data_IF_858610407061
#
_entry.id   IF_858610407061
#
_cell.length_a   1.000
_cell.length_b   1.000
_cell.length_c   1.000
_cell.angle_alpha   90.00
_cell.angle_beta   90.00
_cell.angle_gamma   90.00
#
_symmetry.space_group_name_H-M   'P 1'
#
loop_
_entity.id
_entity.type
_entity.pdbx_description
1 polymer ?
#
# COMPACT_ATOMS: atom_id res chain seq x y z
N UNK A 1 7.66 -4.34 20.76
CA UNK A 1 8.27 -3.12 20.78
C UNK A 1 7.91 -2.39 22.37
N UNK A 2 7.41 -3.12 23.39
CA UNK A 2 7.69 -2.99 24.92
C UNK A 2 8.71 -3.05 25.62
N UNK A 3 9.67 -3.37 25.04
CA UNK A 3 11.10 -3.38 25.38
C UNK A 3 12.16 -2.67 24.85
N UNK A 4 11.36 -1.76 23.61
CA UNK A 4 12.59 -0.96 22.79
C UNK A 4 12.16 0.21 23.29
N UNK A 5 11.60 0.88 24.31
CA UNK A 5 11.37 1.93 24.51
C UNK A 5 11.00 3.27 23.58
N UNK A 6 10.55 2.49 22.31
CA UNK A 6 9.81 3.96 21.90
C UNK A 6 8.38 4.15 22.52
N UNK A 7 8.05 5.03 22.69
CA UNK A 7 6.37 5.58 22.95
C UNK A 7 5.36 5.06 21.77
N UNK A 8 4.44 4.75 22.02
CA UNK A 8 3.26 4.12 21.04
C UNK A 8 2.99 5.55 20.29
N UNK A 9 3.06 6.80 20.89
CA UNK A 9 3.10 8.00 20.01
C UNK A 9 3.73 7.80 18.79
N UNK A 10 4.87 7.81 19.05
CA UNK A 10 6.10 7.49 17.64
C UNK A 10 5.41 6.81 16.69
N UNK A 11 5.05 5.67 17.67
CA UNK A 11 4.60 5.13 16.48
C UNK A 11 3.55 5.11 15.58
N UNK A 12 2.69 5.67 15.86
CA UNK A 12 1.75 5.89 15.05
C UNK A 12 1.47 7.21 14.49
N UNK A 13 2.18 8.59 15.11
CA UNK A 13 2.10 9.85 14.76
C UNK A 13 3.12 10.08 14.40
N UNK A 14 4.15 9.07 13.86
CA UNK A 14 5.15 9.30 12.88
C UNK A 14 4.89 10.63 11.61
N UNK A 15 5.48 11.65 11.68
CA UNK A 15 5.73 12.59 10.88
C UNK A 15 6.04 11.84 9.40
N UNK A 16 7.23 11.47 9.08
CA UNK A 16 7.68 11.23 8.63
C UNK A 16 6.71 10.21 7.48
N UNK A 17 6.01 9.21 8.37
CA UNK A 17 5.11 8.14 8.37
C UNK A 17 3.85 8.58 7.45
N UNK A 18 3.49 9.60 8.20
CA UNK A 18 1.85 10.18 7.51
C UNK A 18 2.57 11.05 6.16
N UNK A 19 3.79 11.54 5.96
CA UNK A 19 4.25 12.79 4.85
C UNK A 19 4.19 11.40 3.63
N UNK A 20 5.37 10.72 4.22
CA UNK A 20 5.53 9.09 3.15
C UNK A 20 4.02 8.39 2.83
N UNK A 21 3.07 8.37 3.75
CA UNK A 21 2.01 7.65 3.00
C UNK A 21 0.97 8.60 2.58
N UNK A 22 1.00 10.01 2.63
CA UNK A 22 0.24 10.99 1.27
C UNK A 22 0.81 11.03 0.14
N UNK A 23 1.95 10.58 0.12
CA UNK A 23 2.79 10.73 -1.21
C UNK A 23 2.46 9.69 -2.12
N UNK A 24 2.66 8.70 -1.20
CA UNK A 24 2.65 7.28 -1.50
C UNK A 24 0.74 7.52 -2.09
N UNK A 25 -0.39 7.73 -1.78
CA UNK A 25 -1.48 7.76 -1.90
C UNK A 25 -1.82 8.24 -3.15
N UNK A 26 -1.14 9.80 -3.27
CA UNK A 26 -1.34 10.08 -4.42
C UNK A 26 -0.65 9.75 -5.40
N UNK A 27 0.93 9.14 -5.50
CA UNK A 27 1.23 8.95 -6.40
C UNK A 27 0.42 7.40 -6.96
N UNK A 28 -0.21 6.40 -6.30
CA UNK A 28 -0.69 5.33 -7.06
C UNK A 28 -1.77 5.68 -7.46
N UNK A 29 -2.52 6.89 -7.08
CA UNK A 29 -4.05 6.81 -7.71
C UNK A 29 -3.66 7.51 -8.72
N UNK A 30 -2.63 8.69 -9.28
CA UNK A 30 -2.00 8.97 -10.25
C UNK A 30 -1.88 7.73 -11.55
N UNK A 31 -0.77 7.05 -10.79
CA UNK A 31 -0.36 5.56 -11.51
C UNK A 31 -1.81 5.12 -12.04
N UNK A 32 -2.61 4.47 -11.35
CA UNK A 32 -4.05 4.12 -11.40
C UNK A 32 -5.00 5.05 -12.82
N UNK A 33 -4.80 6.25 -12.96
CA UNK A 33 -5.47 6.93 -14.07
C UNK A 33 -4.35 6.78 -14.90
N UNK A 34 -3.30 6.81 -14.81
CA UNK A 34 -2.27 6.62 -16.32
C UNK A 34 -2.83 5.31 -16.93
N UNK A 35 -2.68 4.47 -16.11
CA UNK A 35 -3.20 3.27 -16.22
C UNK A 35 -4.13 2.89 -16.75
N UNK A 36 -5.30 3.24 -16.75
CA UNK A 36 -6.36 3.37 -16.72
C UNK A 36 -6.42 3.72 -18.26
N UNK A 37 -6.26 5.01 -18.74
CA UNK A 37 -5.90 6.08 -19.91
C UNK A 37 -5.23 4.97 -20.69
N UNK A 38 -4.28 4.13 -20.56
CA UNK A 38 -3.50 3.26 -21.07
C UNK A 38 -3.85 2.14 -21.64
N UNK A 39 -4.92 1.20 -20.74
CA UNK A 39 -5.47 -0.04 -21.25
C UNK A 39 -6.73 0.07 -21.27
N UNK A 40 -7.68 1.47 -21.82
CA UNK A 40 -8.55 1.73 -21.93
C UNK A 40 -9.74 1.10 -20.96
N UNK A 41 -9.21 1.27 -19.53
CA UNK A 41 -10.49 1.11 -18.68
C UNK A 41 -11.16 2.46 -18.28
N UNK A 42 -12.26 2.76 -17.99
CA UNK A 42 -12.78 3.59 -16.68
C UNK A 42 -11.56 4.19 -15.69
N UNK A 43 -11.75 5.49 -15.90
CA UNK A 43 -10.49 6.34 -14.68
C UNK A 43 -10.93 5.42 -13.44
N UNK A 44 -12.23 5.72 -12.55
CA UNK A 44 -12.74 4.85 -11.87
C UNK A 44 -12.87 3.38 -11.46
N UNK A 45 -12.52 2.32 -12.41
CA UNK A 45 -11.60 1.29 -12.26
C UNK A 45 -10.26 1.37 -12.45
N UNK A 46 -9.55 1.97 -12.65
CA UNK A 46 -8.03 2.85 -12.76
C UNK A 46 -8.24 3.12 -11.27
N UNK A 47 -8.60 3.69 -10.51
CA UNK A 47 -8.56 4.66 -9.24
C UNK A 47 -9.20 3.28 -8.14
N UNK A 48 -10.09 3.00 -8.12
CA UNK A 48 -9.66 1.52 -7.17
C UNK A 48 -9.22 0.71 -7.40
N UNK A 49 -8.73 0.02 -8.86
CA UNK A 49 -7.43 -0.51 -8.48
C UNK A 49 -6.02 -0.09 -8.07
N UNK A 50 -6.09 1.18 -8.03
CA UNK A 50 -4.70 1.98 -7.16
C UNK A 50 -5.24 1.84 -6.02
N UNK A 51 -6.29 1.76 -5.77
CA UNK A 51 -6.25 2.37 -4.11
C UNK A 51 -6.54 1.29 -3.06
N UNK A 52 -6.69 -0.19 -3.83
CA UNK A 52 -6.13 -1.11 -2.82
C UNK A 52 -4.97 -1.39 -2.05
N UNK A 53 -3.60 -0.34 -2.38
CA UNK A 53 -2.42 -0.09 -2.35
C UNK A 53 -1.84 -1.53 -1.95
N UNK A 54 -2.05 -2.65 -2.11
CA UNK A 54 -1.48 -4.11 -1.89
C UNK A 54 -2.29 -4.82 -0.93
N UNK A 55 -3.55 -4.29 -1.06
CA UNK A 55 -4.22 -5.61 0.05
C UNK A 55 -5.23 -6.14 -0.97
N UNK A 56 -4.34 -7.23 -1.26
CA UNK A 56 -4.55 -8.24 -2.37
C UNK A 56 -6.33 -9.15 -1.91
N UNK A 57 -6.28 -9.46 -0.37
CA UNK A 57 -7.61 -9.78 0.21
C UNK A 57 -8.61 -8.93 0.17
N UNK A 58 -8.59 -8.16 0.24
CA UNK A 58 -9.68 -6.69 0.39
C UNK A 58 -10.12 -6.53 -0.72
N UNK A 59 -9.39 -6.02 -1.92
CA UNK A 59 -9.35 -5.33 -3.38
C UNK A 59 -10.33 -6.51 -3.94
N UNK A 60 -9.79 -7.94 -4.21
CA UNK A 60 -10.20 -8.97 -4.74
C UNK A 60 -11.66 -9.30 -4.30
N UNK A 61 -11.82 -9.01 -3.14
CA UNK A 61 -13.65 -9.39 -2.52
C UNK A 61 -14.31 -8.12 -3.10
N UNK A 62 -13.98 -6.92 -2.82
CA UNK A 62 -14.74 -6.22 -2.96
C UNK A 62 -14.88 -6.12 -4.80
N UNK A 63 -13.94 -6.16 -5.26
CA UNK A 63 -14.63 -5.99 -6.87
C UNK A 63 -15.08 -7.16 -7.41
N UNK A 64 -14.62 -7.99 -7.20
CA UNK A 64 -15.46 -9.76 -7.08
C UNK A 64 -17.14 -9.22 -7.13
N UNK A 65 -17.25 -8.46 -5.55
CA UNK A 65 -19.27 -8.35 -5.52
C UNK A 65 -19.57 -7.49 -5.99
N UNK A 66 -18.33 -6.45 -6.76
CA UNK A 66 -19.38 -5.47 -7.25
C UNK A 66 -19.33 -5.39 -9.03
N UNK A 67 -18.11 -6.00 -9.37
CA UNK A 67 -17.92 -6.28 -11.15
C UNK A 67 -17.54 -7.68 -11.42
N UNK A 68 -18.18 -8.68 -10.45
CA UNK A 68 -17.49 -10.06 -10.87
C UNK A 68 -16.61 -10.62 -10.77
N UNK A 69 -16.43 -12.11 -10.89
CA UNK A 69 -15.06 -12.75 -10.87
C UNK A 69 -13.83 -12.40 -11.82
N UNK A 70 -14.23 -11.77 -12.52
CA UNK A 70 -12.54 -11.39 -13.53
C UNK A 70 -12.23 -10.31 -13.07
N UNK A 71 -13.02 -9.37 -12.86
CA UNK A 71 -12.25 -7.83 -11.59
C UNK A 71 -11.66 -8.47 -10.08
N UNK A 72 -12.60 -9.21 -9.90
CA UNK A 72 -11.74 -9.77 -8.84
C UNK A 72 -10.50 -10.62 -8.60
N UNK A 73 -10.57 -11.28 -9.92
CA UNK A 73 -9.30 -12.41 -10.12
C UNK A 73 -8.07 -11.29 -10.75
N UNK A 74 -8.33 -9.96 -11.39
CA UNK A 74 -7.66 -9.14 -11.88
C UNK A 74 -6.96 -8.26 -10.63
N UNK A 75 -7.76 -7.71 -9.68
CA UNK A 75 -7.47 -7.01 -8.38
C UNK A 75 -6.13 -7.63 -7.57
N UNK A 76 -6.99 -9.42 -7.04
CA UNK A 76 -5.68 -10.26 -6.38
C UNK A 76 -4.47 -10.56 -7.26
N UNK A 77 -4.43 -10.41 -8.62
CA UNK A 77 -2.86 -10.74 -9.08
C UNK A 77 -2.15 -9.64 -9.05
N UNK A 78 -2.84 -8.33 -9.24
CA UNK A 78 -2.49 -6.87 -9.56
C UNK A 78 -1.15 -6.77 -8.17
N UNK A 79 -2.57 -7.00 -6.96
CA UNK A 79 -1.56 -6.65 -5.50
C UNK A 79 -0.94 -7.62 -5.33
N UNK A 80 -0.74 -9.09 -5.42
CA UNK A 80 0.46 -9.92 -5.20
C UNK A 80 1.32 -10.07 -6.17
N UNK A 81 1.17 -9.66 -7.24
CA UNK A 81 2.29 -9.37 -7.91
C UNK A 81 3.25 -8.31 -7.77
N UNK A 82 2.56 -7.30 -7.57
CA UNK A 82 2.94 -6.05 -6.81
C UNK A 82 3.71 -6.07 -5.44
N UNK A 83 3.43 -7.19 -4.33
CA UNK A 83 3.75 -8.05 -3.53
C UNK A 83 5.13 -8.47 -3.67
N UNK A 84 4.82 -9.31 -4.26
CA UNK A 84 6.51 -10.52 -4.45
C UNK A 84 7.32 -9.09 -5.33
N UNK A 85 7.17 -8.11 -6.11
CA UNK A 85 8.26 -7.62 -6.83
C UNK A 85 8.35 -6.43 -5.62
N UNK A 86 8.01 -6.07 -4.53
CA UNK A 86 8.38 -5.29 -3.74
C UNK A 86 9.36 -6.04 -2.39
N UNK A 87 9.16 -7.09 -1.82
CA UNK A 87 9.92 -8.27 -1.80
C UNK A 87 11.60 -8.49 -2.24
N UNK A 88 11.25 -8.15 -3.31
CA UNK A 88 13.28 -7.46 -3.56
C UNK A 88 13.49 -6.46 -3.65
N UNK A 89 12.39 -5.91 -4.11
CA UNK A 89 13.09 -4.21 -4.66
C UNK A 89 13.29 -3.37 -3.01
N UNK A 90 12.72 -3.87 -1.76
CA UNK A 90 12.91 -3.04 -0.73
C UNK A 90 14.19 -3.26 -0.20
N UNK A 91 15.07 -4.10 -0.18
CA UNK A 91 16.37 -4.28 0.62
C UNK A 91 17.10 -3.30 -0.16
N UNK A 92 16.96 -3.03 -1.80
CA UNK A 92 17.52 -2.50 -2.85
C UNK A 92 17.81 -1.07 -2.46
N UNK A 93 16.34 -0.63 -2.37
CA UNK A 93 16.12 1.09 -1.90
C UNK A 93 16.66 1.25 -0.39
N UNK A 94 16.45 0.38 0.74
CA UNK A 94 16.70 0.52 1.98
C UNK A 94 17.76 1.24 2.62
N UNK A 95 18.85 0.83 1.49
CA UNK A 95 20.13 1.26 1.91
C UNK A 95 20.07 3.09 1.54
N UNK A 96 19.54 3.32 0.37
CA UNK A 96 19.80 4.97 0.11
C UNK A 96 18.17 5.59 0.54
N UNK A 97 17.06 4.97 0.46
CA UNK A 97 15.55 5.74 0.34
C UNK A 97 15.07 4.83 1.41
N UNK A 98 14.87 4.83 2.69
CA UNK A 98 14.35 4.16 3.54
C UNK A 98 12.77 4.21 3.65
N UNK A 99 12.23 5.91 3.09
CA UNK A 99 10.69 6.12 3.12
C UNK A 99 10.29 5.75 1.81
N UNK A 100 11.40 5.42 0.81
CA UNK A 100 10.91 4.94 -0.58
C UNK A 100 10.54 3.25 -0.40
N UNK A 101 11.29 2.57 0.45
CA UNK A 101 11.57 1.26 0.29
C UNK A 101 10.42 0.54 1.17
N UNK A 102 9.68 1.82 2.46
CA UNK A 102 8.80 1.41 3.36
C UNK A 102 7.64 1.71 2.28
N UNK A 103 7.49 3.08 1.66
CA UNK A 103 6.43 2.72 0.68
C UNK A 103 5.87 2.17 -0.56
N UNK A 104 7.13 1.33 -1.01
CA UNK A 104 7.18 -0.06 -1.56
C UNK A 104 6.31 -0.70 -1.19
N UNK A 105 5.91 -1.29 0.40
CA UNK A 105 5.60 -2.38 0.56
C UNK A 105 3.85 -1.97 0.61
N UNK A 106 3.63 -0.14 0.49
CA UNK A 106 1.98 -0.52 0.60
C UNK A 106 1.30 -0.69 2.07
N UNK A 107 0.14 -1.10 1.75
CA UNK A 107 -0.58 -1.71 3.14
C UNK A 107 0.19 -3.01 3.62
N UNK A 108 0.65 -3.57 3.01
CA UNK A 108 1.40 -4.61 3.96
C UNK A 108 2.53 -4.05 4.38
N UNK A 109 3.74 -3.20 4.66
CA UNK A 109 4.06 -2.73 5.24
C UNK A 109 4.34 -2.75 6.70
N UNK A 110 2.87 -2.44 7.60
CA UNK A 110 2.80 -2.98 9.01
C UNK A 110 2.97 -4.44 9.25
N UNK A 111 2.99 -5.35 8.28
CA UNK A 111 2.74 -7.08 8.56
C UNK A 111 3.39 -7.62 7.40
N UNK A 112 2.78 -8.17 6.36
CA UNK A 112 3.73 -9.21 5.72
C UNK A 112 4.95 -8.71 5.06
N UNK A 113 5.21 -7.42 4.98
CA UNK A 113 6.33 -6.86 4.00
C UNK A 113 7.01 -6.28 5.51
N UNK A 114 6.87 -6.28 6.35
CA UNK A 114 7.29 -5.77 7.90
C UNK A 114 8.68 -6.17 8.42
N UNK A 115 8.77 -8.13 8.40
CA UNK A 115 9.96 -8.53 8.43
C UNK A 115 11.20 -8.12 7.33
N UNK A 116 10.74 -7.98 6.14
CA UNK A 116 11.76 -7.79 5.05
C UNK A 116 12.33 -6.16 5.51
N UNK A 117 11.42 -4.99 5.94
CA UNK A 117 12.28 -3.67 5.86
C UNK A 117 12.69 -3.81 7.08
N UNK A 118 12.28 -4.97 8.37
CA UNK A 118 13.12 -4.47 9.53
C UNK A 118 14.64 -5.07 8.96
N UNK A 119 14.42 -5.95 8.66
CA UNK A 119 16.11 -7.00 8.29
C UNK A 119 17.06 -6.28 7.29
N UNK A 120 16.23 -5.13 6.40
CA UNK A 120 17.04 -4.38 5.32
C UNK A 120 17.46 -2.93 5.90
N UNK A 121 16.46 -2.74 7.07
CA UNK A 121 16.72 -0.90 7.18
C UNK A 121 16.71 -1.16 9.01
N UNK A 122 17.09 -1.88 9.49
CA UNK A 122 16.83 -2.61 11.17
C UNK A 122 15.52 -1.61 11.72
N UNK A 123 15.91 -1.64 13.31
CA UNK A 123 15.20 -1.41 14.03
C UNK A 123 14.48 -0.25 14.22
N UNK A 124 15.14 0.97 13.58
CA UNK A 124 14.70 2.60 13.25
C UNK A 124 13.57 2.86 12.04
N UNK A 125 13.43 1.72 11.46
CA UNK A 125 12.84 2.27 10.34
C UNK A 125 11.26 1.14 10.56
N UNK A 126 11.15 0.69 11.85
CA UNK A 126 9.88 0.08 11.91
C UNK A 126 8.95 0.86 12.46
N UNK A 127 9.04 2.18 12.95
CA UNK A 127 7.99 2.79 13.37
C UNK A 127 7.57 3.91 12.40
N UNK A 128 8.32 4.11 11.52
CA UNK A 128 8.10 4.49 10.33
C UNK A 128 7.36 3.78 9.34
N UNK A 129 7.35 2.50 8.87
CA UNK A 129 6.64 0.97 8.13
C UNK A 129 5.18 1.26 9.26
N UNK A 130 5.29 0.81 10.66
CA UNK A 130 3.77 0.55 11.11
C UNK A 130 3.07 1.88 10.56
N UNK A 131 3.92 3.36 11.03
CA UNK A 131 2.80 4.75 10.98
C UNK A 131 2.04 4.51 10.01
N UNK A 132 2.95 4.66 8.63
CA UNK A 132 2.88 4.50 7.20
C UNK A 132 1.78 3.46 6.81
N UNK A 133 1.91 2.30 7.11
CA UNK A 133 1.01 1.32 7.17
C UNK A 133 -0.53 1.53 7.35
N UNK A 134 -0.44 1.97 8.91
CA UNK A 134 -1.70 2.16 9.44
C UNK A 134 -2.73 3.16 8.51
N UNK A 135 -2.19 4.33 8.21
CA UNK A 135 -2.36 5.59 7.60
C UNK A 135 -3.13 4.71 6.47
N UNK A 136 -1.95 3.99 5.71
CA UNK A 136 -2.84 3.28 4.16
C UNK A 136 -3.94 2.36 4.58
N UNK A 137 -3.60 1.25 5.44
CA UNK A 137 -4.69 0.46 5.71
C UNK A 137 -6.12 1.18 6.17
N UNK A 138 -6.50 2.28 6.77
CA UNK A 138 -7.40 3.37 7.29
C UNK A 138 -7.99 3.93 5.66
N UNK A 139 -6.96 4.26 5.29
CA UNK A 139 -7.55 4.83 3.62
C UNK A 139 -7.69 4.11 2.60
N UNK A 140 -7.40 2.46 2.22
CA UNK A 140 -7.74 1.41 1.81
C UNK A 140 -9.36 1.62 1.08
N UNK A 141 -9.96 1.29 2.50
CA UNK A 141 -11.32 0.70 2.40
C UNK A 141 -11.76 1.85 1.87
N UNK A 142 -12.11 2.76 2.68
CA UNK A 142 -12.43 4.17 2.30
C UNK A 142 -12.55 4.58 0.58
N UNK A 143 -11.49 4.50 -0.01
CA UNK A 143 -10.93 4.80 -1.22
C UNK A 143 -12.09 3.91 -2.20
N UNK A 144 -11.48 2.71 -1.79
CA UNK A 144 -11.87 1.58 -2.73
C UNK A 144 -13.56 1.82 -2.91
N UNK A 145 -14.48 1.67 -1.73
CA UNK A 145 -15.69 1.60 -1.73
C UNK A 145 -16.00 2.94 -2.56
N UNK A 146 -15.37 3.96 -2.34
CA UNK A 146 -15.65 5.61 -2.67
C UNK A 146 -15.44 5.19 -4.43
N UNK A 147 -14.41 4.58 -4.80
CA UNK A 147 -14.26 4.57 -6.51
C UNK A 147 -15.12 3.48 -7.30
N UNK A 148 -15.81 1.90 -6.01
CA UNK A 148 -15.94 1.18 -6.76
C UNK A 148 -17.67 1.46 -7.12
N UNK A 149 -18.51 2.38 -5.81
CA UNK A 149 -19.67 2.96 -5.99
C UNK A 149 -19.34 4.15 -7.30
N UNK A 150 -18.79 4.74 -7.29
CA UNK A 150 -18.74 5.55 -8.60
C UNK A 150 -18.02 5.18 -9.88
N UNK A 151 -17.80 4.10 -10.18
CA UNK A 151 -17.79 3.02 -11.28
C UNK A 151 -18.36 2.50 -12.14
#
# INVERSE_FOLDING_TARGET
>A
LRNSGIPLREVFLNKRGIQASIIFMVSSLMGGVIAAWWLDFSVMKGLAYASAFGWYSLSSVLMHDAWGAFYGSIAFFNDLSREILCLFMIPFFMRNFPSTAVGLGGATSLDCTLPIIQKSGGMQVVPLAISFGFIVNLAAPLLLAIFIGLA
#
